data_IF_347075415428
#
_entry.id   IF_347075415428
#
_cell.length_a   1.000
_cell.length_b   1.000
_cell.length_c   1.000
_cell.angle_alpha   90.00
_cell.angle_beta   90.00
_cell.angle_gamma   90.00
#
_symmetry.space_group_name_H-M   'P 1'
#
loop_
_entity.id
_entity.type
_entity.pdbx_description
1 polymer ?
#
# COMPACT_ATOMS: atom_id res chain seq x y z
N UNK A 1 -12.65 -7.43 24.71
CA UNK A 1 -12.88 -6.07 24.87
C UNK A 1 -13.89 -6.03 23.75
N UNK A 2 -14.80 -4.78 24.37
CA UNK A 2 -15.86 -4.65 23.02
C UNK A 2 -15.18 -4.09 21.64
N UNK A 3 -15.84 -4.82 20.57
CA UNK A 3 -15.40 -4.95 19.35
C UNK A 3 -15.82 -3.34 19.51
N UNK A 4 -14.76 -2.20 19.27
CA UNK A 4 -15.67 -1.17 18.28
C UNK A 4 -16.20 -0.96 17.08
N UNK A 5 -17.10 -1.21 16.64
CA UNK A 5 -17.78 -1.02 15.13
C UNK A 5 -17.12 -0.08 14.00
N UNK A 6 -15.67 -0.41 13.44
CA UNK A 6 -14.65 0.35 13.02
C UNK A 6 -16.05 0.84 12.04
N UNK A 7 -16.28 -0.07 10.69
CA UNK A 7 -16.88 -0.23 9.58
C UNK A 7 -18.52 -0.30 10.06
N UNK A 8 -18.91 0.99 9.76
CA UNK A 8 -20.80 1.14 9.89
C UNK A 8 -21.26 1.24 8.42
N UNK A 9 -20.62 0.65 7.54
CA UNK A 9 -21.16 0.52 6.35
C UNK A 9 -22.62 0.04 6.26
N UNK A 10 -23.46 0.62 5.63
CA UNK A 10 -25.00 0.41 5.72
C UNK A 10 -25.11 -0.55 4.26
N UNK A 11 -24.16 -0.85 3.30
CA UNK A 11 -24.12 -0.88 2.41
C UNK A 11 -24.29 -2.71 2.19
N UNK A 12 -23.61 -3.43 3.77
CA UNK A 12 -23.96 -4.54 3.48
C UNK A 12 -24.57 -5.76 4.96
N UNK A 13 -24.63 -6.43 5.12
CA UNK A 13 -24.83 -7.28 5.90
C UNK A 13 -24.37 -8.39 6.43
N UNK A 14 -22.97 -8.12 5.64
CA UNK A 14 -21.73 -9.63 6.44
C UNK A 14 -21.45 -8.69 7.81
N UNK A 15 -20.33 -9.57 8.37
CA UNK A 15 -19.64 -8.66 9.38
C UNK A 15 -18.57 -8.41 8.99
N UNK A 16 -18.15 -6.94 8.96
CA UNK A 16 -16.94 -6.40 7.87
C UNK A 16 -15.74 -6.00 8.89
N UNK A 17 -16.14 -6.26 10.83
CA UNK A 17 -15.17 -6.39 11.14
C UNK A 17 -14.68 -7.63 11.47
N UNK A 18 -15.13 -8.55 11.25
CA UNK A 18 -14.80 -10.01 10.96
C UNK A 18 -14.04 -10.06 9.08
N UNK A 19 -14.89 -9.37 8.79
CA UNK A 19 -13.88 -9.55 7.20
C UNK A 19 -12.31 -8.58 7.17
N UNK A 20 -12.24 -7.66 7.93
CA UNK A 20 -11.19 -6.61 7.73
C UNK A 20 -9.75 -6.91 8.21
N UNK A 21 -8.87 -7.07 7.91
CA UNK A 21 -7.65 -6.82 8.10
C UNK A 21 -7.12 -5.94 9.52
N UNK A 22 -6.57 -6.71 11.01
CA UNK A 22 -6.73 -5.70 11.97
C UNK A 22 -5.53 -4.37 11.31
N UNK A 23 -4.67 -4.62 10.73
CA UNK A 23 -3.94 -3.45 10.37
C UNK A 23 -4.01 -2.43 9.68
N UNK A 24 -4.92 -2.87 9.04
CA UNK A 24 -6.21 -1.97 8.12
C UNK A 24 -6.99 -0.89 9.31
N UNK A 25 -7.63 -1.65 9.66
CA UNK A 25 -8.81 -1.16 11.22
C UNK A 25 -7.95 -0.16 12.09
N UNK A 26 -6.75 -1.01 12.66
CA UNK A 26 -5.72 -0.03 13.30
C UNK A 26 -5.55 1.37 12.85
N UNK A 27 -4.86 1.38 11.49
CA UNK A 27 -4.38 2.54 11.38
C UNK A 27 -5.57 3.44 11.08
N UNK A 28 -7.18 2.77 10.62
CA UNK A 28 -8.29 4.00 10.56
C UNK A 28 -8.60 4.46 11.67
N UNK A 29 -8.47 3.40 12.74
CA UNK A 29 -8.84 4.36 14.35
C UNK A 29 -7.69 5.20 14.86
N UNK A 30 -6.37 5.02 14.33
CA UNK A 30 -5.26 6.44 14.73
C UNK A 30 -5.76 7.47 13.99
N UNK A 31 -6.19 7.64 12.24
CA UNK A 31 -6.68 8.70 11.46
C UNK A 31 -7.65 9.34 11.97
N UNK A 32 -8.59 8.36 12.37
CA UNK A 32 -9.67 9.33 13.25
C UNK A 32 -9.69 9.85 14.28
N UNK A 33 -8.24 9.51 14.95
CA UNK A 33 -8.22 10.69 16.53
C UNK A 33 -6.91 12.11 15.58
N UNK A 34 -6.43 11.82 14.30
CA UNK A 34 -5.13 12.37 14.31
C UNK A 34 -6.02 13.85 13.65
N UNK A 35 -5.86 14.73 14.81
CA UNK A 35 -6.19 16.35 13.64
C UNK A 35 -5.55 16.77 12.81
N UNK A 36 -4.06 16.14 12.70
CA UNK A 36 -3.88 17.02 11.05
C UNK A 36 -4.53 16.42 10.01
N UNK A 37 -4.73 15.05 9.87
CA UNK A 37 -5.14 14.24 9.02
C UNK A 37 -6.59 14.60 8.78
N UNK A 38 -7.35 14.57 9.65
CA UNK A 38 -8.62 15.06 10.04
C UNK A 38 -8.90 16.50 9.19
N UNK A 39 -7.96 17.12 9.68
CA UNK A 39 -8.82 18.45 9.16
C UNK A 39 -8.25 18.51 7.49
N UNK A 40 -7.08 17.86 7.34
CA UNK A 40 -6.89 18.12 5.88
C UNK A 40 -8.15 17.06 5.14
N UNK A 41 -8.42 16.37 5.78
CA UNK A 41 -10.22 15.51 5.30
C UNK A 41 -11.07 16.64 5.15
N UNK A 42 -11.65 17.41 6.14
CA UNK A 42 -12.56 17.90 6.38
C UNK A 42 -12.16 19.52 4.79
N UNK A 43 -10.61 19.98 4.76
CA UNK A 43 -10.68 20.99 3.79
C UNK A 43 -11.05 20.31 2.10
N UNK A 44 -10.66 18.93 1.90
CA UNK A 44 -10.74 17.99 0.38
C UNK A 44 -12.09 18.65 0.80
N UNK A 45 -12.82 17.83 1.82
CA UNK A 45 -14.42 17.76 1.93
C UNK A 45 -15.26 18.93 1.48
N UNK A 46 -14.89 20.35 1.82
CA UNK A 46 -15.48 21.94 1.66
C UNK A 46 -15.32 22.02 -0.05
N UNK A 47 -13.78 21.54 -0.17
CA UNK A 47 -13.40 22.10 -1.57
C UNK A 47 -13.64 21.43 -3.01
N UNK A 48 -14.27 20.13 -2.99
CA UNK A 48 -14.64 18.94 -3.41
C UNK A 48 -15.78 18.37 -3.55
N UNK A 49 -16.90 19.17 -4.17
CA UNK A 49 -17.86 18.51 -4.06
C UNK A 49 -18.41 17.44 -4.59
N UNK A 50 -18.81 16.12 -3.92
CA UNK A 50 -18.70 14.56 -4.40
C UNK A 50 -18.41 14.57 -6.02
N UNK A 51 -18.03 14.11 -6.14
CA UNK A 51 -16.87 14.07 -7.63
C UNK A 51 -18.17 13.40 -8.05
N UNK A 52 -19.37 13.77 -9.06
CA UNK A 52 -20.35 12.79 -10.05
C UNK A 52 -19.61 11.89 -11.08
N UNK A 53 -19.17 11.23 -10.08
CA UNK A 53 -18.34 10.09 -11.11
C UNK A 53 -18.89 9.29 -12.52
N UNK A 54 -20.46 8.70 -12.00
CA UNK A 54 -21.49 7.96 -13.65
C UNK A 54 -21.05 9.21 -14.77
N UNK A 55 -20.98 10.56 -14.46
CA UNK A 55 -21.31 11.24 -15.63
C UNK A 55 -19.83 11.19 -16.69
N UNK A 56 -18.53 11.38 -15.93
CA UNK A 56 -17.72 11.51 -16.52
C UNK A 56 -17.53 9.49 -16.70
N UNK A 57 -17.61 8.88 -16.12
CA UNK A 57 -17.73 7.56 -16.81
C UNK A 57 -18.44 7.58 -18.45
N UNK A 58 -19.78 7.97 -18.29
CA UNK A 58 -20.14 7.45 -19.63
C UNK A 58 -19.88 8.71 -20.66
N UNK A 59 -18.60 9.62 -20.72
CA UNK A 59 -18.08 10.16 -21.31
C UNK A 59 -16.79 9.66 -21.77
N UNK A 60 -15.88 8.82 -20.91
CA UNK A 60 -14.99 8.00 -21.23
C UNK A 60 -14.64 6.72 -21.62
N UNK A 61 -15.62 5.78 -20.84
CA UNK A 61 -15.53 4.60 -21.24
C UNK A 61 -17.48 4.25 -21.45
N UNK A 62 -17.42 2.86 -21.74
CA UNK A 62 -18.59 2.17 -22.21
C UNK A 62 -19.12 1.51 -21.24
N UNK A 63 -20.49 1.76 -20.97
CA UNK A 63 -21.51 0.87 -20.43
C UNK A 63 -21.49 -0.55 -20.73
N UNK A 64 -21.39 -1.08 -19.92
CA UNK A 64 -21.60 -2.61 -19.96
C UNK A 64 -23.20 -3.43 -19.37
N UNK A 65 -23.86 -2.79 -20.58
CA UNK A 65 -25.63 -3.46 -19.97
C UNK A 65 -25.30 -4.78 -19.75
N UNK A 66 -25.96 -5.66 -19.12
CA UNK A 66 -26.89 -7.13 -19.35
C UNK A 66 -26.46 -7.92 -20.59
N UNK A 67 -27.13 -6.88 -21.64
CA UNK A 67 -27.32 -7.65 -22.87
C UNK A 67 -25.73 -7.86 -24.06
N UNK A 68 -24.99 -6.80 -23.62
CA UNK A 68 -23.31 -6.40 -23.50
C UNK A 68 -22.36 -7.53 -23.64
N UNK A 69 -22.92 -7.60 -21.71
CA UNK A 69 -22.17 -8.27 -20.76
C UNK A 69 -22.39 -9.38 -20.04
N UNK A 70 -23.44 -10.01 -20.56
CA UNK A 70 -23.59 -10.73 -19.09
C UNK A 70 -23.17 -12.15 -18.25
N UNK A 71 -21.95 -12.08 -18.65
CA UNK A 71 -21.08 -13.01 -17.37
C UNK A 71 -20.87 -12.30 -16.52
N UNK A 72 -20.47 -11.02 -16.95
CA UNK A 72 -20.22 -9.80 -16.04
C UNK A 72 -21.11 -9.34 -14.90
N UNK A 73 -22.39 -9.38 -15.48
CA UNK A 73 -23.99 -9.32 -14.75
C UNK A 73 -23.90 -10.36 -13.60
N UNK A 74 -23.91 -11.67 -14.23
CA UNK A 74 -23.49 -13.02 -13.54
C UNK A 74 -22.19 -12.69 -12.07
N UNK A 75 -21.21 -12.17 -12.10
CA UNK A 75 -20.53 -11.92 -11.33
C UNK A 75 -21.26 -10.85 -10.28
N UNK A 76 -21.71 -9.83 -10.97
CA UNK A 76 -22.21 -8.91 -10.00
C UNK A 76 -23.42 -9.48 -9.16
N UNK A 77 -24.34 -10.27 -10.01
CA UNK A 77 -25.64 -11.00 -9.14
C UNK A 77 -24.57 -11.66 -7.75
N UNK A 78 -23.94 -12.53 -8.24
CA UNK A 78 -22.68 -13.26 -7.69
C UNK A 78 -22.19 -13.15 -6.16
N UNK A 79 -21.47 -11.73 -6.57
CA UNK A 79 -20.70 -10.75 -5.49
C UNK A 79 -21.76 -9.95 -4.59
N UNK A 80 -22.88 -9.50 -5.29
CA UNK A 80 -24.27 -9.09 -3.97
C UNK A 80 -24.55 -10.32 -3.45
N UNK A 81 -24.70 -11.56 -3.89
CA UNK A 81 -25.11 -12.52 -2.96
C UNK A 81 -24.35 -12.78 -2.04
N UNK A 82 -22.95 -13.10 -2.33
CA UNK A 82 -21.89 -13.37 -1.16
C UNK A 82 -21.45 -12.65 -0.50
N UNK A 83 -21.55 -11.18 -0.65
CA UNK A 83 -21.32 -10.02 0.12
C UNK A 83 -22.60 -9.15 0.69
N UNK A 84 -23.62 -9.90 0.58
CA UNK A 84 -25.06 -9.49 1.08
C UNK A 84 -25.09 -8.01 0.71
N UNK A 85 -24.86 -7.36 -0.45
CA UNK A 85 -24.91 -5.55 -0.81
C UNK A 85 -26.20 -5.72 -1.05
N UNK A 86 -26.71 -4.42 -0.88
CA UNK A 86 -27.71 -3.45 -0.31
C UNK A 86 -27.45 -2.65 -2.19
N UNK A 87 -27.04 -2.34 -2.46
CA UNK A 87 -26.25 -1.76 -4.13
C UNK A 87 -26.59 -3.08 -5.06
N UNK A 88 -26.51 -1.90 -6.18
CA UNK A 88 -26.56 -2.60 -7.46
C UNK A 88 -25.42 -2.25 -8.16
N UNK A 89 -24.72 -3.07 -8.96
CA UNK A 89 -23.40 -2.65 -9.60
C UNK A 89 -23.82 -2.40 -11.05
N UNK A 90 -22.96 -1.60 -11.55
CA UNK A 90 -22.97 -1.03 -12.82
C UNK A 90 -21.40 -0.91 -13.27
N UNK A 91 -21.55 -1.60 -14.36
CA UNK A 91 -20.08 -1.77 -15.34
C UNK A 91 -19.80 -0.95 -16.53
N UNK A 92 -18.07 -0.71 -16.30
CA UNK A 92 -17.88 0.45 -17.71
C UNK A 92 -16.89 -0.31 -18.38
N UNK A 93 -16.38 -0.36 -19.66
CA UNK A 93 -14.85 -0.80 -19.89
C UNK A 93 -14.54 1.07 -20.72
N UNK A 94 -13.05 0.98 -20.07
CA UNK A 94 -12.06 1.97 -21.16
C UNK A 94 -10.92 0.90 -22.15
N UNK A 95 -10.77 1.90 -22.62
CA UNK A 95 -9.95 1.04 -23.70
C UNK A 95 -8.40 1.30 -22.84
N UNK A 96 -7.52 -0.17 -22.36
CA UNK A 96 -6.17 -0.06 -21.99
C UNK A 96 -5.87 -1.55 -22.31
N UNK A 97 -4.31 -2.11 -22.74
CA UNK A 97 -4.14 -3.05 -22.82
C UNK A 97 -3.59 -3.21 -20.96
N UNK A 98 -3.02 -2.45 -20.72
CA UNK A 98 -2.93 -2.84 -18.97
C UNK A 98 -4.21 -3.75 -18.52
N UNK A 99 -3.67 -4.26 -17.36
CA UNK A 99 -4.67 -5.06 -16.56
C UNK A 99 -5.02 -3.81 -15.24
N UNK A 100 -6.15 -3.27 -15.71
CA UNK A 100 -6.81 -2.92 -13.95
C UNK A 100 -8.15 -2.48 -14.21
N UNK A 101 -8.89 -2.46 -12.65
CA UNK A 101 -9.98 -2.33 -12.54
C UNK A 101 -10.46 -1.21 -11.79
N UNK A 102 -11.25 -0.62 -11.51
CA UNK A 102 -11.47 0.32 -10.02
C UNK A 102 -13.06 0.65 -9.54
N UNK A 103 -13.41 0.50 -8.32
CA UNK A 103 -14.62 0.69 -8.12
C UNK A 103 -14.26 2.35 -7.76
N UNK A 104 -15.49 3.26 -8.65
CA UNK A 104 -15.68 4.69 -8.24
C UNK A 104 -16.36 4.97 -7.39
N UNK A 105 -16.31 6.31 -6.22
CA UNK A 105 -17.25 6.66 -5.36
C UNK A 105 -18.78 6.26 -5.47
N UNK A 106 -19.31 5.34 -4.50
CA UNK A 106 -20.43 4.86 -4.71
C UNK A 106 -21.59 6.29 -4.77
N UNK A 107 -22.91 5.86 -5.47
CA UNK A 107 -24.01 6.54 -5.09
C UNK A 107 -24.54 5.83 -3.60
N UNK A 108 -26.27 6.16 -3.17
CA UNK A 108 -26.53 5.48 -2.21
C UNK A 108 -27.19 4.23 -2.90
N UNK A 109 -27.66 4.07 -3.52
CA UNK A 109 -28.09 2.64 -4.45
C UNK A 109 -27.25 1.83 -5.86
N UNK A 110 -26.26 2.56 -5.69
CA UNK A 110 -25.07 2.15 -6.85
C UNK A 110 -23.64 2.02 -6.58
N UNK A 111 -23.42 0.75 -7.19
CA UNK A 111 -21.21 0.72 -7.17
C UNK A 111 -21.37 0.72 -8.72
N UNK A 112 -20.00 1.59 -8.87
CA UNK A 112 -19.59 1.88 -10.36
C UNK A 112 -18.30 0.77 -10.21
N UNK A 113 -18.33 0.13 -11.13
CA UNK A 113 -16.99 -0.87 -11.54
C UNK A 113 -16.43 -0.64 -13.00
N UNK A 114 -15.51 0.27 -13.22
CA UNK A 114 -14.68 0.56 -14.22
C UNK A 114 -13.57 -0.93 -14.81
N UNK A 115 -13.64 -2.03 -15.66
CA UNK A 115 -12.36 -2.55 -16.10
C UNK A 115 -11.89 -2.17 -17.24
N UNK A 116 -10.48 -2.33 -17.38
CA UNK A 116 -10.08 -2.17 -18.69
C UNK A 116 -9.93 -3.05 -19.47
N UNK A 117 -9.82 -3.19 -21.07
CA UNK A 117 -10.18 -3.80 -22.14
C UNK A 117 -8.98 -5.08 -22.31
N UNK A 118 -8.44 -5.14 -21.43
CA UNK A 118 -7.30 -5.79 -21.25
C UNK A 118 -7.45 -6.62 -20.05
N UNK A 119 -7.98 -6.28 -19.14
CA UNK A 119 -8.46 -7.64 -17.91
C UNK A 119 -9.67 -8.02 -18.63
N UNK A 120 -10.67 -7.37 -19.00
CA UNK A 120 -12.03 -8.35 -19.69
C UNK A 120 -11.84 -8.91 -20.60
N UNK A 121 -11.03 -9.13 -21.16
CA UNK A 121 -10.70 -9.95 -22.59
C UNK A 121 -9.66 -11.08 -22.14
N UNK A 122 -9.00 -10.80 -20.78
CA UNK A 122 -8.16 -11.92 -20.57
C UNK A 122 -8.54 -12.48 -19.46
N UNK A 123 -9.38 -12.49 -18.52
CA UNK A 123 -9.00 -13.14 -17.05
C UNK A 123 -10.41 -14.15 -17.39
N UNK A 124 -10.85 -15.15 -16.28
CA UNK A 124 -11.75 -16.04 -16.75
C UNK A 124 -13.07 -15.43 -15.67
N UNK A 125 -14.54 -16.03 -15.69
CA UNK A 125 -15.02 -15.84 -15.07
C UNK A 125 -14.70 -15.42 -13.67
N UNK A 126 -14.40 -16.89 -13.14
CA UNK A 126 -13.87 -16.99 -11.76
C UNK A 126 -12.43 -15.64 -11.25
N UNK A 127 -11.60 -15.30 -11.85
CA UNK A 127 -10.43 -14.60 -11.86
C UNK A 127 -11.16 -12.97 -11.85
N UNK A 128 -11.87 -13.04 -12.86
CA UNK A 128 -13.05 -11.58 -12.45
C UNK A 128 -14.24 -11.51 -11.17
N UNK A 129 -14.27 -12.67 -10.68
CA UNK A 129 -14.78 -12.48 -9.67
C UNK A 129 -14.18 -12.23 -8.32
N UNK A 130 -12.57 -12.28 -8.03
CA UNK A 130 -11.70 -12.28 -7.38
C UNK A 130 -11.31 -10.50 -7.65
N UNK A 131 -11.10 -10.26 -8.51
CA UNK A 131 -11.26 -8.66 -9.49
C UNK A 131 -12.56 -7.50 -8.67
N UNK A 132 -13.21 -8.02 -9.19
CA UNK A 132 -14.91 -7.77 -8.84
C UNK A 132 -14.70 -7.26 -7.22
N UNK A 133 -14.96 -8.78 -6.60
CA UNK A 133 -15.25 -8.54 -5.26
C UNK A 133 -14.07 -7.64 -4.08
N UNK A 134 -12.52 -8.00 -4.64
CA UNK A 134 -11.27 -6.70 -4.61
C UNK A 134 -12.10 -5.50 -4.39
N UNK A 135 -12.40 -4.81 -5.72
CA UNK A 135 -12.83 -3.70 -6.09
C UNK A 135 -14.03 -3.31 -5.32
N UNK A 136 -14.77 -3.97 -4.55
CA UNK A 136 -16.22 -4.02 -3.96
C UNK A 136 -15.63 -3.72 -2.11
N UNK A 137 -14.93 -4.43 -1.83
CA UNK A 137 -14.03 -4.64 -0.74
C UNK A 137 -13.80 -2.93 -0.10
N UNK A 138 -12.94 -2.62 -1.37
CA UNK A 138 -12.37 -1.00 -1.27
C UNK A 138 -13.92 -0.19 -0.62
N UNK A 139 -15.11 -0.51 -1.19
CA UNK A 139 -15.94 0.57 -0.90
C UNK A 139 -16.09 -0.26 0.34
N UNK A 140 -16.70 -0.83 1.09
CA UNK A 140 -17.36 -1.48 1.89
C UNK A 140 -16.49 -1.64 3.08
N UNK A 141 -15.48 -1.16 2.89
CA UNK A 141 -14.07 -0.56 4.33
C UNK A 141 -14.12 0.58 4.04
N UNK A 142 -14.64 2.02 3.01
CA UNK A 142 -15.17 3.12 2.93
C UNK A 142 -13.14 3.58 2.76
N UNK A 143 -12.32 2.47 2.22
CA UNK A 143 -11.07 3.33 2.10
C UNK A 143 -11.01 4.74 0.97
N UNK A 144 -11.85 4.91 0.04
CA UNK A 144 -12.02 6.23 -0.66
C UNK A 144 -12.40 7.59 0.68
N UNK A 145 -12.17 6.95 2.08
CA UNK A 145 -12.62 7.89 2.61
C UNK A 145 -10.98 8.85 2.68
N UNK A 146 -10.01 8.00 2.37
CA UNK A 146 -8.79 8.23 3.09
C UNK A 146 -7.85 8.27 1.75
N UNK A 147 -8.40 9.17 0.52
CA UNK A 147 -7.74 9.61 -0.98
C UNK A 147 -5.97 9.77 -0.22
N UNK A 148 -5.00 9.10 -0.37
CA UNK A 148 -4.44 9.31 -0.07
C UNK A 148 -3.17 10.56 -0.88
N UNK A 149 -2.91 10.08 -2.26
CA UNK A 149 -2.33 11.34 -3.26
C UNK A 149 -3.02 12.69 -2.42
N UNK A 150 -4.48 12.66 -2.66
CA UNK A 150 -5.02 14.33 -2.51
C UNK A 150 -5.04 14.44 -1.27
N UNK A 151 -4.83 13.66 -0.11
CA UNK A 151 -4.42 14.24 1.23
C UNK A 151 -3.58 14.63 1.44
N UNK A 152 -2.38 13.89 0.72
CA UNK A 152 -0.95 14.89 0.48
C UNK A 152 -0.79 16.08 0.08
N UNK A 153 -1.28 15.98 -1.45
CA UNK A 153 -1.11 17.09 -1.98
C UNK A 153 -1.90 18.57 -1.24
N UNK A 154 -3.09 18.46 -0.27
CA UNK A 154 -3.72 19.33 0.01
C UNK A 154 -2.97 19.65 1.48
N UNK A 155 -2.57 18.34 2.01
CA UNK A 155 -1.88 18.64 3.24
C UNK A 155 -0.12 19.05 3.65
N UNK A 156 -0.17 19.48 2.42
CA UNK A 156 1.44 19.49 2.56
C UNK A 156 2.26 20.54 2.91
N UNK A 157 1.75 21.50 3.59
CA UNK A 157 1.86 22.64 4.35
C UNK A 157 1.68 22.67 6.10
N UNK A 158 0.50 20.91 6.11
CA UNK A 158 -0.29 20.46 7.71
C UNK A 158 0.90 19.41 7.98
N UNK A 159 0.90 18.55 7.02
CA UNK A 159 1.02 16.86 7.28
C UNK A 159 2.28 17.21 7.55
N UNK A 160 3.46 16.10 8.14
CA UNK A 160 4.65 15.64 8.42
C UNK A 160 4.89 14.40 7.33
N UNK A 161 6.41 14.23 7.19
CA UNK A 161 6.55 13.24 6.18
C UNK A 161 6.22 12.00 6.91
N UNK A 162 6.21 11.62 8.53
CA UNK A 162 5.36 10.41 9.07
C UNK A 162 3.82 9.90 9.30
N UNK A 163 3.06 11.27 8.78
CA UNK A 163 1.82 11.21 8.01
C UNK A 163 1.87 10.50 6.72
N UNK A 164 2.54 11.15 5.89
CA UNK A 164 2.99 10.58 4.42
C UNK A 164 3.21 9.16 4.73
N UNK A 165 4.35 8.51 5.62
CA UNK A 165 4.55 7.19 5.75
C UNK A 165 3.41 6.42 5.94
N UNK A 166 2.77 7.06 7.14
CA UNK A 166 1.72 5.83 7.71
C UNK A 166 0.72 6.32 6.61
N UNK A 167 -0.25 7.16 5.86
CA UNK A 167 -0.70 6.71 4.57
C UNK A 167 -0.31 5.82 3.95
N UNK A 168 0.62 6.34 3.48
CA UNK A 168 1.00 4.91 2.13
C UNK A 168 0.97 3.56 3.11
N UNK A 169 1.56 3.35 4.65
CA UNK A 169 1.77 1.96 4.90
C UNK A 169 -0.08 1.73 5.47
N UNK A 170 -1.08 2.28 5.22
CA UNK A 170 -2.52 2.16 5.81
C UNK A 170 -2.67 1.38 4.38
N UNK A 171 -2.22 2.46 3.07
CA UNK A 171 -2.91 2.01 1.85
C UNK A 171 -2.52 0.85 1.06
N UNK A 172 -1.09 0.16 2.13
CA UNK A 172 -0.65 -1.48 1.73
C UNK A 172 -1.53 -2.26 2.40
N UNK A 173 -2.18 -1.71 3.98
CA UNK A 173 -2.86 -2.62 4.64
C UNK A 173 -4.56 -2.44 4.24
N UNK A 174 -5.27 -2.28 3.67
CA UNK A 174 -6.14 -1.66 3.20
C UNK A 174 -6.49 -3.15 1.67
N UNK A 175 -5.07 -2.89 1.54
CA UNK A 175 -5.14 -4.14 -0.18
C UNK A 175 -5.92 -5.42 0.53
N UNK A 176 -5.04 -5.83 1.97
CA UNK A 176 -5.34 -6.74 2.54
C UNK A 176 -6.71 -7.56 3.05
N UNK A 177 -7.57 -6.11 3.11
CA UNK A 177 -8.97 -5.93 3.28
C UNK A 177 -9.85 -6.49 2.13
N UNK A 178 -9.36 -5.61 1.17
CA UNK A 178 -10.01 -5.60 -0.24
C UNK A 178 -9.58 -7.01 -0.69
N UNK A 179 -8.28 -7.86 -0.70
CA UNK A 179 -8.12 -8.84 -0.76
C UNK A 179 -8.93 -10.23 -0.14
N UNK A 180 -9.04 -9.92 1.22
CA UNK A 180 -10.28 -10.82 1.98
C UNK A 180 -11.72 -10.84 1.57
N UNK A 181 -12.17 -9.53 0.82
CA UNK A 181 -13.52 -9.57 0.23
C UNK A 181 -13.51 -10.27 -1.08
N UNK A 182 -12.12 -10.27 -2.15
CA UNK A 182 -11.97 -10.86 -2.97
C UNK A 182 -11.77 -12.37 -3.39
N UNK A 183 -11.11 -12.60 -2.27
CA UNK A 183 -11.16 -14.52 -1.91
C UNK A 183 -12.67 -14.60 -1.63
N UNK A 184 -13.61 -14.29 -0.72
CA UNK A 184 -14.66 -14.32 -0.48
C UNK A 184 -15.13 -14.65 -1.53
N UNK A 185 -15.68 -13.59 -2.41
CA UNK A 185 -16.46 -13.95 -3.86
C UNK A 185 -15.77 -14.62 -4.78
N UNK A 186 -14.76 -14.74 -5.14
CA UNK A 186 -13.86 -15.59 -6.13
C UNK A 186 -14.09 -17.79 -5.20
N UNK A 187 -14.20 -17.77 -3.70
CA UNK A 187 -14.15 -18.89 -3.10
C UNK A 187 -13.21 -19.89 -3.28
N UNK A 188 -11.98 -19.86 -4.56
CA UNK A 188 -11.18 -20.29 -4.34
C UNK A 188 -9.81 -19.91 -4.63
N UNK A 189 -8.99 -20.12 -3.98
CA UNK A 189 -7.49 -19.46 -3.78
C UNK A 189 -6.58 -19.62 -4.96
N UNK A 190 -6.70 -21.06 -5.54
CA UNK A 190 -5.67 -21.20 -6.95
C UNK A 190 -6.15 -20.30 -7.90
N UNK A 191 -7.42 -20.18 -7.74
CA UNK A 191 -8.17 -18.75 -8.76
C UNK A 191 -7.29 -17.87 -8.64
N UNK A 192 -7.45 -17.17 -7.49
CA UNK A 192 -6.95 -15.94 -6.89
C UNK A 192 -5.24 -15.78 -7.04
N UNK A 193 -4.42 -16.89 -6.52
CA UNK A 193 -2.97 -17.46 -6.87
C UNK A 193 -2.95 -17.07 -8.30
N UNK A 194 -3.69 -17.52 -9.23
CA UNK A 194 -3.48 -17.42 -10.82
C UNK A 194 -3.83 -16.24 -11.44
N UNK A 195 -4.49 -15.23 -11.08
CA UNK A 195 -4.94 -13.80 -10.70
C UNK A 195 -3.83 -12.81 -10.86
N UNK A 196 -2.99 -13.29 -9.79
CA UNK A 196 -2.06 -12.15 -9.28
C UNK A 196 -1.26 -12.39 -10.07
N UNK A 197 -0.34 -13.93 -10.70
CA UNK A 197 0.03 -14.04 -11.75
C UNK A 197 0.12 -13.82 -12.73
N UNK A 198 -1.27 -13.50 -13.44
CA UNK A 198 -1.73 -12.08 -14.22
C UNK A 198 -1.16 -11.33 -14.44
N UNK A 199 -1.90 -11.18 -13.11
CA UNK A 199 -1.79 -9.11 -13.04
C UNK A 199 0.08 -9.00 -12.87
N UNK A 200 0.64 -10.00 -12.52
CA UNK A 200 1.98 -9.27 -11.70
C UNK A 200 3.35 -9.56 -13.27
N UNK A 201 2.56 -10.46 -14.29
CA UNK A 201 3.69 -11.58 -15.20
C UNK A 201 2.88 -10.52 -16.57
N UNK A 202 2.00 -10.28 -16.67
CA UNK A 202 1.00 -9.66 -17.95
C UNK A 202 0.37 -11.07 -18.64
N UNK A 203 1.54 -12.66 -18.91
CA UNK A 203 0.58 -14.08 -19.07
C UNK A 203 -0.02 -14.39 -18.57
N UNK A 204 -1.51 -14.44 -20.14
CA UNK A 204 -2.57 -14.80 -20.23
C UNK A 204 -2.71 -16.17 -20.61
N UNK A 205 -2.02 -16.34 -21.68
CA UNK A 205 -2.01 -17.55 -22.28
C UNK A 205 -1.68 -18.86 -22.36
N UNK A 206 -2.72 -19.91 -22.00
CA UNK A 206 -2.72 -21.53 -22.13
C UNK A 206 -1.72 -22.01 -22.18
N UNK A 207 -0.56 -21.32 -23.02
CA UNK A 207 0.64 -22.04 -23.33
C UNK A 207 1.40 -22.73 -21.48
N UNK A 208 1.29 -21.44 -20.54
CA UNK A 208 1.89 -21.95 -19.36
C UNK A 208 1.09 -22.85 -18.53
N UNK A 209 1.38 -24.12 -18.00
CA UNK A 209 1.27 -24.62 -16.88
C UNK A 209 1.22 -24.31 -16.01
N UNK A 210 0.41 -23.36 -15.83
CA UNK A 210 0.04 -22.84 -13.96
C UNK A 210 -0.03 -23.94 -13.32
N UNK A 211 1.25 -23.81 -12.35
CA UNK A 211 0.87 -24.86 -11.22
C UNK A 211 1.32 -24.16 -9.67
N UNK A 212 -0.05 -23.86 -8.61
CA UNK A 212 -0.16 -22.81 -7.69
C UNK A 212 1.36 -23.59 -6.98
N UNK A 213 1.72 -24.64 -6.35
CA UNK A 213 2.78 -24.97 -5.54
C UNK A 213 3.97 -24.67 -6.24
N UNK A 214 4.15 -24.56 -7.42
CA UNK A 214 5.39 -23.71 -7.69
C UNK A 214 5.41 -22.38 -7.91
N UNK A 215 4.00 -21.71 -8.41
CA UNK A 215 4.49 -20.71 -7.62
C UNK A 215 4.52 -19.86 -6.44
N UNK A 216 3.62 -20.65 -5.20
CA UNK A 216 4.20 -20.63 -4.32
C UNK A 216 5.27 -20.93 -3.20
N UNK A 217 6.13 -21.81 -3.59
CA UNK A 217 7.35 -22.28 -3.67
C UNK A 217 8.55 -21.03 -3.98
N UNK A 218 8.27 -20.71 -4.98
CA UNK A 218 9.08 -19.26 -5.47
C UNK A 218 8.73 -18.19 -4.08
N UNK A 219 7.71 -17.74 -3.69
CA UNK A 219 7.38 -16.68 -2.30
C UNK A 219 7.51 -17.74 -0.68
N UNK A 220 7.93 -19.25 -0.52
CA UNK A 220 8.15 -19.80 0.26
C UNK A 220 9.65 -19.68 0.55
N UNK A 221 10.51 -19.38 -0.09
CA UNK A 221 11.71 -19.07 -0.34
C UNK A 221 11.81 -17.45 0.31
N UNK A 222 10.48 -16.87 0.03
CA UNK A 222 10.91 -15.22 0.54
C UNK A 222 11.22 -15.06 1.64
N UNK A 223 10.92 -15.93 3.12
CA UNK A 223 11.76 -15.78 4.15
C UNK A 223 13.12 -16.10 4.24
N UNK A 224 13.85 -17.10 3.16
CA UNK A 224 14.84 -17.55 3.32
C UNK A 224 15.80 -16.02 2.11
N UNK A 225 14.93 -15.57 1.00
CA UNK A 225 15.08 -14.68 0.01
C UNK A 225 15.45 -13.45 0.79
N UNK A 226 14.70 -12.68 1.92
CA UNK A 226 14.47 -11.83 2.71
C UNK A 226 15.76 -11.49 4.24
N UNK A 227 16.16 -12.67 4.23
CA UNK A 227 17.40 -13.49 4.88
C UNK A 227 18.53 -13.40 3.98
N UNK A 228 18.51 -13.30 3.00
CA UNK A 228 19.64 -13.73 1.92
C UNK A 228 20.24 -12.06 1.61
N UNK A 229 21.41 -11.87 2.26
CA UNK A 229 21.76 -10.09 1.97
C UNK A 229 21.78 -10.32 0.33
N UNK A 230 21.94 -11.26 -0.53
CA UNK A 230 22.20 -11.06 -2.07
C UNK A 230 21.32 -11.43 -3.20
N UNK A 231 19.89 -10.86 -2.18
CA UNK A 231 18.59 -10.77 -3.58
C UNK A 231 18.43 -9.61 -2.92
N UNK A 232 17.90 -8.48 -4.41
CA UNK A 232 17.46 -7.51 -4.56
C UNK A 232 16.00 -7.59 -4.72
N UNK A 233 15.19 -6.99 -2.97
CA UNK A 233 14.13 -6.86 -3.49
C UNK A 233 13.22 -5.43 -3.95
N UNK A 234 14.42 -4.74 -4.34
CA UNK A 234 13.55 -3.48 -5.05
C UNK A 234 12.30 -3.58 -5.79
N UNK A 235 12.19 -4.86 -7.20
CA UNK A 235 10.95 -5.09 -7.29
C UNK A 235 9.47 -5.02 -6.57
N UNK A 236 10.04 -5.00 -5.11
CA UNK A 236 8.90 -5.42 -4.37
C UNK A 236 7.85 -3.72 -4.05
N UNK A 237 7.91 -2.51 -4.56
CA UNK A 237 7.91 -1.61 -4.36
C UNK A 237 7.05 -0.61 -5.20
N UNK A 238 6.65 -1.77 -6.36
CA UNK A 238 5.70 -1.32 -7.52
C UNK A 238 4.15 -0.71 -6.83
N UNK A 239 3.66 -0.25 -7.61
CA UNK A 239 2.37 0.64 -7.37
C UNK A 239 1.29 0.01 -6.80
N UNK A 240 1.06 -0.88 -6.19
CA UNK A 240 0.39 -2.06 -5.07
C UNK A 240 1.43 -2.50 -4.44
N UNK A 241 0.96 -3.07 -2.73
CA UNK A 241 1.61 -4.13 -2.31
C UNK A 241 2.15 -5.33 -3.07
N UNK A 242 3.34 -5.87 -2.90
CA UNK A 242 3.96 -6.93 -3.54
C UNK A 242 2.87 -8.03 -3.86
N UNK A 243 2.77 -8.62 -4.63
CA UNK A 243 1.83 -9.91 -5.09
C UNK A 243 2.05 -11.28 -4.15
N UNK A 244 3.39 -11.45 -4.18
CA UNK A 244 3.56 -12.41 -2.96
C UNK A 244 3.50 -12.55 -1.63
N UNK A 245 3.48 -11.03 -0.64
CA UNK A 245 2.57 -10.69 0.10
C UNK A 245 1.58 -10.78 0.40
N UNK A 246 0.56 -10.41 -0.34
CA UNK A 246 -0.92 -10.70 -0.15
C UNK A 246 -1.11 -11.82 -0.67
N UNK A 247 -0.72 -12.81 -1.43
CA UNK A 247 -1.05 -14.00 -2.21
C UNK A 247 -0.72 -15.24 -0.19
N UNK A 248 0.39 -14.62 0.66
CA UNK A 248 0.81 -15.32 1.50
C UNK A 248 -0.25 -15.02 2.69
N UNK A 249 -0.61 -13.47 2.97
CA UNK A 249 -1.48 -12.68 3.66
C UNK A 249 -3.23 -13.75 3.15
N UNK A 250 -3.28 -13.95 2.21
CA UNK A 250 -4.33 -14.62 1.59
C UNK A 250 -4.47 -16.13 1.53
N UNK A 251 -3.27 -16.83 1.92
CA UNK A 251 -3.03 -18.21 2.22
C UNK A 251 -3.21 -18.46 3.50
N UNK A 252 -3.02 -17.60 4.51
CA UNK A 252 -3.12 -18.07 6.03
C UNK A 252 -4.84 -17.19 5.97
N UNK A 253 -5.32 -16.38 5.71
CA UNK A 253 -7.10 -16.73 5.63
C UNK A 253 -7.57 -17.46 4.94
N UNK A 254 -6.70 -17.88 3.99
CA UNK A 254 -7.35 -19.17 2.90
C UNK A 254 -7.99 -20.55 4.33
N UNK A 255 -6.45 -20.27 4.81
CA UNK A 255 -6.45 -21.52 6.57
C UNK A 255 -7.21 -21.13 7.72
N UNK A 256 -7.80 -19.86 7.62
CA UNK A 256 -8.36 -18.99 8.83
C UNK A 256 -9.43 -19.83 9.27
N UNK A 257 -9.91 -20.13 10.83
CA UNK A 257 -11.34 -20.07 11.32
C UNK A 257 -12.34 -18.71 10.61
N UNK A 258 -11.65 -17.84 10.66
CA UNK A 258 -12.18 -16.56 10.04
C UNK A 258 -12.66 -16.68 9.24
N UNK A 259 -12.61 -17.15 7.84
CA UNK A 259 -13.01 -17.85 6.16
C UNK A 259 -13.64 -18.73 6.40
N UNK A 260 -13.75 -20.03 7.94
CA UNK A 260 -14.53 -20.64 7.84
C UNK A 260 -15.74 -20.01 8.45
N UNK A 261 -16.05 -19.24 9.05
CA UNK A 261 -17.08 -18.76 9.52
C UNK A 261 -18.12 -18.17 8.49
N UNK A 262 -17.53 -17.46 7.02
CA UNK A 262 -18.22 -17.08 5.49
C UNK A 262 -18.48 -18.43 5.07
N UNK A 263 -17.53 -19.38 5.06
CA UNK A 263 -17.60 -20.51 3.85
C UNK A 263 -17.30 -22.13 5.04
N UNK A 264 -18.83 -22.42 5.19
CA UNK A 264 -18.28 -23.43 5.96
C UNK A 264 -18.03 -25.01 5.33
N UNK A 265 -17.62 -24.87 4.08
CA UNK A 265 -16.59 -26.11 3.51
C UNK A 265 -15.37 -25.88 3.79
N UNK A 266 -14.71 -24.88 4.28
CA UNK A 266 -13.41 -24.58 4.42
C UNK A 266 -13.02 -25.15 5.05
N UNK A 267 -11.50 -25.85 5.18
CA UNK A 267 -11.03 -26.73 6.18
C UNK A 267 -9.69 -25.53 7.64
N UNK A 268 -9.91 -25.19 8.30
CA UNK A 268 -9.67 -24.16 9.14
C UNK A 268 -8.70 -25.00 10.20
N UNK A 269 -7.09 -24.33 9.41
CA UNK A 269 -5.83 -24.63 9.89
C UNK A 269 -5.48 -23.52 11.23
N UNK A 270 -5.84 -22.72 11.30
CA UNK A 270 -5.12 -21.14 12.19
C UNK A 270 -6.38 -20.64 13.07
N UNK A 271 -6.03 -20.42 14.01
CA UNK A 271 -6.96 -19.10 14.73
C UNK A 271 -7.33 -17.65 14.19
N UNK A 272 -7.95 -16.65 14.42
CA UNK A 272 -7.90 -15.68 13.96
C UNK A 272 -6.86 -14.95 14.63
N UNK A 273 -6.46 -14.94 15.63
CA UNK A 273 -5.35 -14.77 16.14
C UNK A 273 -3.94 -14.82 15.85
N UNK A 274 -3.84 -15.90 15.43
CA UNK A 274 -2.69 -16.59 14.66
C UNK A 274 -2.45 -16.15 13.07
N UNK A 275 -3.77 -15.89 12.65
CA UNK A 275 -3.81 -15.32 11.01
C UNK A 275 -3.49 -14.24 11.19
N UNK A 276 -3.99 -12.96 12.21
CA UNK A 276 -3.50 -11.91 12.43
C UNK A 276 -1.91 -11.45 12.65
N UNK A 277 -1.52 -11.76 13.51
CA UNK A 277 -0.37 -11.93 14.08
C UNK A 277 0.61 -12.11 12.87
N UNK A 278 0.32 -13.65 12.02
CA UNK A 278 1.29 -13.41 11.23
C UNK A 278 1.11 -12.57 10.22
N UNK A 279 0.03 -12.53 9.29
CA UNK A 279 -0.15 -10.61 8.10
C UNK A 279 0.90 -10.05 8.86
N UNK A 280 0.42 -9.51 10.38
CA UNK A 280 1.19 -8.29 10.71
C UNK A 280 2.74 -8.58 10.78
N UNK A 281 3.12 -9.87 11.16
CA UNK A 281 4.43 -9.79 10.57
C UNK A 281 5.22 -9.72 9.23
N UNK A 282 4.41 -10.07 8.69
CA UNK A 282 4.67 -10.00 6.89
C UNK A 282 4.52 -8.65 6.61
N UNK A 283 3.31 -7.94 7.12
CA UNK A 283 3.16 -6.13 6.42
C UNK A 283 4.44 -5.36 7.36
N UNK A 284 4.83 -5.87 8.61
CA UNK A 284 5.72 -4.93 9.45
C UNK A 284 6.81 -4.83 8.80
N UNK A 285 7.29 -5.80 7.71
CA UNK A 285 8.23 -5.94 7.13
C UNK A 285 8.49 -4.40 6.10
N UNK A 286 7.21 -3.99 5.74
CA UNK A 286 7.41 -2.40 5.19
C UNK A 286 6.90 -1.59 5.46
N UNK A 287 6.79 -1.36 7.06
CA UNK A 287 6.40 -0.56 8.08
C UNK A 287 7.43 0.02 8.48
N UNK A 288 7.37 1.40 8.72
CA UNK A 288 8.22 2.47 9.35
C UNK A 288 8.58 1.87 11.09
N UNK A 289 8.06 0.87 11.23
CA UNK A 289 8.09 0.54 13.11
C UNK A 289 9.72 0.53 13.38
N UNK A 290 10.45 0.82 12.44
CA UNK A 290 12.28 0.93 13.05
C UNK A 290 12.09 2.30 13.51
N UNK A 291 11.62 3.27 13.23
CA UNK A 291 11.28 4.45 13.98
C UNK A 291 10.97 4.47 15.11
N UNK A 292 9.81 3.33 15.76
CA UNK A 292 9.65 3.48 17.10
C UNK A 292 10.54 2.53 17.98
N UNK A 293 11.64 2.37 17.77
CA UNK A 293 12.33 1.64 18.44
C UNK A 293 13.14 1.88 19.54
N UNK A 294 12.83 1.87 20.98
CA UNK A 294 14.26 2.56 21.58
C UNK A 294 15.43 1.90 22.07
N UNK A 295 15.46 1.00 20.67
CA UNK A 295 16.78 -0.10 20.38
C UNK A 295 18.20 0.87 19.97
N UNK A 296 19.34 0.31 20.27
CA UNK A 296 20.50 1.00 19.98
C UNK A 296 20.15 1.22 18.61
N UNK A 297 19.76 -0.13 17.38
CA UNK A 297 19.13 0.10 15.99
C UNK A 297 18.43 1.26 15.77
N UNK A 298 17.33 0.96 16.47
CA UNK A 298 16.46 2.58 15.93
C UNK A 298 17.46 3.62 15.61
N UNK A 299 17.97 4.29 17.08
CA UNK A 299 18.85 5.06 17.16
C UNK A 299 19.48 5.81 15.43
N UNK A 300 20.75 4.75 15.10
CA UNK A 300 21.33 4.30 13.97
C UNK A 300 20.84 4.98 13.02
N UNK A 301 19.38 4.17 12.75
CA UNK A 301 18.45 4.51 11.59
C UNK A 301 17.59 5.97 11.94
N UNK A 302 17.28 6.22 12.45
CA UNK A 302 16.87 7.81 12.94
C UNK A 302 17.71 8.82 12.74
N UNK A 303 19.12 8.85 13.18
CA UNK A 303 20.40 9.29 12.81
C UNK A 303 20.68 8.77 11.14
N UNK A 304 20.86 8.32 10.80
CA UNK A 304 20.63 8.16 9.18
C UNK A 304 19.51 8.76 8.48
N UNK A 305 18.49 8.29 8.57
CA UNK A 305 17.70 9.34 8.07
C UNK A 305 17.39 10.83 8.18
N UNK A 306 17.81 11.41 9.60
CA UNK A 306 18.01 12.74 10.01
C UNK A 306 19.44 13.15 9.12
N UNK A 307 20.46 12.85 9.06
CA UNK A 307 21.55 13.50 8.23
C UNK A 307 21.18 13.05 6.90
N UNK A 308 20.69 12.36 5.75
CA UNK A 308 20.54 11.71 4.66
C UNK A 308 18.79 12.77 4.62
N UNK A 309 18.24 12.95 5.28
CA UNK A 309 17.34 14.00 4.81
C UNK A 309 17.36 15.43 4.82
N UNK A 310 18.73 15.96 5.70
CA UNK A 310 19.54 16.96 5.75
C UNK A 310 20.83 17.88 5.04
N UNK A 311 20.95 16.10 4.20
CA UNK A 311 21.59 16.15 2.67
C UNK A 311 20.78 16.48 1.78
N UNK A 312 19.55 15.94 1.82
CA UNK A 312 18.60 16.30 0.75
C UNK A 312 18.59 17.72 0.62
N UNK A 313 17.82 18.36 2.12
CA UNK A 313 17.30 19.63 2.40
C UNK A 313 18.40 20.95 2.15
N UNK A 314 19.97 20.63 2.09
CA UNK A 314 20.62 21.27 1.93
C UNK A 314 21.11 21.10 0.16
N UNK A 315 20.92 20.53 -0.81
CA UNK A 315 21.20 20.11 -1.94
C UNK A 315 20.73 21.21 -3.08
N UNK A 316 20.12 22.31 -2.53
CA UNK A 316 19.70 23.60 -3.33
C UNK A 316 20.83 24.46 -2.65
N UNK A 317 20.97 24.64 -1.74
CA UNK A 317 21.96 25.84 -0.81
C UNK A 317 21.12 26.43 -0.07
N UNK A 318 19.71 26.39 0.26
CA UNK A 318 19.09 26.77 1.36
C UNK A 318 17.91 25.77 2.04
N UNK A 319 18.48 25.80 3.20
CA UNK A 319 17.59 24.80 4.27
C UNK A 319 16.09 25.98 4.93
N UNK A 320 15.30 25.59 4.66
CA UNK A 320 14.09 25.52 5.12
C UNK A 320 13.51 25.17 6.52
N UNK A 321 13.07 26.24 7.82
CA UNK A 321 12.56 26.01 8.43
C UNK A 321 11.31 24.65 8.54
N UNK A 322 10.77 24.42 7.70
CA UNK A 322 9.67 23.28 7.35
C UNK A 322 10.60 22.15 6.98
N UNK A 323 11.34 22.30 6.28
CA UNK A 323 12.04 21.12 6.09
C UNK A 323 12.89 20.01 7.84
N UNK A 324 13.68 21.46 8.43
CA UNK A 324 14.45 21.23 9.81
C UNK A 324 12.93 20.41 10.73
N UNK A 325 11.94 20.96 11.01
CA UNK A 325 10.87 20.37 11.41
C UNK A 325 9.90 19.20 10.77
N UNK A 326 10.17 18.95 9.28
CA UNK A 326 9.85 17.58 8.91
C UNK A 326 10.68 16.51 9.11
N UNK A 327 12.15 16.80 9.75
CA UNK A 327 13.06 15.76 9.85
C UNK A 327 13.05 15.61 11.31
N UNK A 328 12.13 16.35 12.23
CA UNK A 328 11.87 16.83 13.21
C UNK A 328 10.98 15.58 13.89
N UNK A 329 10.42 15.57 12.54
CA UNK A 329 8.86 13.99 13.24
C UNK A 329 9.04 12.22 12.87
N UNK A 330 10.25 12.91 12.39
CA UNK A 330 10.53 10.95 11.94
C UNK A 330 11.69 10.42 13.10
N UNK A 331 12.39 11.32 13.94
CA UNK A 331 13.38 11.02 14.89
C UNK A 331 12.64 11.16 16.21
N UNK A 332 13.28 10.62 17.34
CA UNK A 332 13.07 10.79 18.74
C UNK A 332 14.19 12.28 18.81
N UNK A 333 13.54 12.45 19.94
CA UNK A 333 14.03 14.46 20.58
C UNK A 333 15.32 13.75 20.89
N UNK A 334 15.99 12.88 21.56
CA UNK A 334 17.01 12.56 21.73
C UNK A 334 18.04 12.22 20.40
N UNK A 335 17.81 11.64 19.49
CA UNK A 335 18.59 12.17 18.47
C UNK A 335 18.63 13.17 17.63
N UNK A 336 17.24 13.80 17.68
CA UNK A 336 17.27 15.29 17.22
C UNK A 336 18.19 16.33 17.42
N UNK A 337 18.27 16.02 19.18
CA UNK A 337 18.73 16.99 19.90
C UNK A 337 20.36 16.77 19.63
N UNK A 338 20.55 15.51 19.63
CA UNK A 338 21.83 14.92 19.49
C UNK A 338 22.24 15.39 17.74
N UNK A 339 22.05 14.93 16.91
CA UNK A 339 21.86 15.51 15.63
C UNK A 339 22.31 17.07 15.41
N UNK A 340 21.42 17.61 15.59
CA UNK A 340 21.46 19.02 15.99
C UNK A 340 22.87 19.74 16.23
N UNK A 341 23.15 19.43 17.17
CA UNK A 341 24.55 19.83 17.57
C UNK A 341 25.55 19.55 16.75
N UNK A 342 25.42 18.20 16.19
CA UNK A 342 26.57 17.88 15.34
C UNK A 342 26.62 18.77 14.10
N UNK A 343 25.41 18.88 13.77
CA UNK A 343 25.30 19.90 12.54
C UNK A 343 26.00 21.08 12.79
N UNK A 344 25.71 21.95 14.03
CA UNK A 344 25.98 23.02 14.62
C UNK A 344 27.41 23.39 14.64
N UNK A 345 28.47 22.16 15.28
CA UNK A 345 29.68 21.90 15.40
C UNK A 345 30.24 21.34 13.87
N UNK A 346 29.92 20.77 13.04
CA UNK A 346 30.79 19.68 12.00
C UNK A 346 30.34 20.74 10.10
N UNK A 347 31.24 20.37 9.54
CA UNK A 347 31.11 20.74 8.34
C UNK A 347 30.65 19.92 7.18
N UNK A 348 30.09 20.47 6.51
CA UNK A 348 29.33 19.16 5.23
C UNK A 348 30.25 17.93 5.18
N UNK A 349 31.57 17.74 4.98
CA UNK A 349 32.24 17.11 4.85
C UNK A 349 32.30 15.98 5.74
N UNK A 350 31.99 16.43 7.12
CA UNK A 350 32.32 15.41 8.15
C UNK A 350 30.80 15.16 8.39
N UNK A 351 29.53 15.97 8.27
CA UNK A 351 28.82 14.65 8.30
C UNK A 351 28.05 13.85 7.59
N UNK A 352 28.75 13.93 5.69
CA UNK A 352 29.19 13.11 4.93
C UNK A 352 30.19 11.75 5.66
N UNK A 353 31.42 11.71 6.51
CA UNK A 353 31.95 11.13 7.11
C UNK A 353 31.13 10.24 7.99
N UNK A 354 30.38 11.03 8.80
CA UNK A 354 29.59 10.31 9.64
C UNK A 354 28.47 9.22 9.48
N UNK A 355 27.75 10.04 8.15
CA UNK A 355 26.84 9.24 7.35
C UNK A 355 27.33 7.71 6.55
N UNK A 356 28.55 8.27 6.44
CA UNK A 356 29.64 7.39 5.86
C UNK A 356 29.87 5.75 6.95
N UNK A 357 30.06 6.19 8.52
CA UNK A 357 30.36 5.53 9.52
C UNK A 357 28.90 4.62 9.95
N UNK A 358 27.84 5.05 10.01
CA UNK A 358 26.08 4.73 9.97
C UNK A 358 26.03 3.51 9.34
N UNK A 359 25.91 3.97 8.03
CA UNK A 359 26.35 3.33 6.99
C UNK A 359 26.60 1.74 6.92
N UNK A 360 27.85 2.14 7.15
CA UNK A 360 29.12 0.86 7.66
C UNK A 360 28.31 -0.37 8.44
N UNK A 361 27.98 0.29 9.47
CA UNK A 361 27.23 -0.19 10.71
C UNK A 361 26.17 -0.93 10.08
N UNK A 362 25.20 0.18 9.24
CA UNK A 362 23.61 -0.31 9.12
C UNK A 362 23.55 -1.26 7.57
N UNK A 363 24.95 -1.69 7.03
CA UNK A 363 24.93 -2.55 5.77
C UNK A 363 25.25 -4.18 6.12
N UNK A 364 25.84 -3.78 8.02
CA UNK A 364 26.10 -5.60 8.11
C UNK A 364 24.94 -6.13 9.26
N UNK A 365 23.70 -4.76 9.67
CA UNK A 365 23.32 -5.22 10.94
C UNK A 365 21.56 -5.17 10.18
N UNK A 366 20.92 -4.56 9.15
CA UNK A 366 20.14 -4.43 8.07
C UNK A 366 19.80 -5.18 7.20
N UNK A 367 18.65 -5.93 7.16
CA UNK A 367 18.28 -6.89 5.70
C UNK A 367 18.46 -5.64 4.72
N UNK A 368 18.33 -6.29 3.67
CA UNK A 368 18.23 -5.66 1.88
C UNK A 368 16.88 -4.70 2.28
N UNK A 369 15.93 -5.17 2.75
CA UNK A 369 14.10 -4.71 2.93
C UNK A 369 14.23 -3.32 3.64
N UNK A 370 14.93 -3.60 4.79
CA UNK A 370 14.98 -2.37 5.23
C UNK A 370 15.95 -1.30 5.24
N UNK A 371 17.11 -1.43 4.52
CA UNK A 371 17.27 -0.35 3.39
C UNK A 371 16.94 0.06 2.37
N UNK A 372 16.19 -0.70 2.19
CA UNK A 372 14.90 -0.23 0.95
C UNK A 372 13.93 0.77 1.60
N UNK A 373 13.14 0.20 2.51
CA UNK A 373 12.63 1.06 3.55
C UNK A 373 12.97 2.55 3.74
N UNK A 374 14.19 2.51 4.39
CA UNK A 374 14.92 4.25 4.51
C UNK A 374 14.98 4.96 3.49
N UNK A 375 15.28 4.14 2.44
CA UNK A 375 15.37 4.84 0.94
C UNK A 375 14.13 5.42 0.67
N UNK A 376 12.73 4.45 0.87
CA UNK A 376 11.53 4.92 0.33
C UNK A 376 11.19 6.16 1.04
N UNK A 377 11.67 5.50 2.39
CA UNK A 377 10.77 6.85 3.33
C UNK A 377 11.64 8.05 3.23
N UNK A 378 13.00 8.36 2.94
CA UNK A 378 14.09 9.64 2.33
C UNK A 378 13.22 10.18 1.27
N UNK A 379 13.08 9.27 0.26
CA UNK A 379 12.27 9.32 -0.77
C UNK A 379 11.20 10.58 -0.66
N UNK A 380 10.21 9.88 0.26
CA UNK A 380 8.98 10.65 0.80
C UNK A 380 9.63 12.20 1.50
N UNK A 381 10.39 12.26 2.18
CA UNK A 381 10.86 13.37 2.68
C UNK A 381 10.97 14.43 1.73
N UNK A 382 12.01 13.78 0.59
CA UNK A 382 12.21 14.89 -0.42
C UNK A 382 11.03 15.48 -1.68
N UNK A 383 9.91 14.76 -1.37
CA UNK A 383 8.88 15.39 -1.96
C UNK A 383 7.86 16.51 -0.97
N UNK A 384 8.52 16.57 -0.15
CA UNK A 384 7.44 17.47 1.00
C UNK A 384 6.83 18.81 0.38
N UNK A 385 7.31 19.77 -0.52
CA UNK A 385 7.46 20.46 -1.59
C UNK A 385 6.77 20.53 -2.98
N UNK A 386 6.34 18.91 -3.46
CA UNK A 386 5.41 18.52 -4.11
C UNK A 386 6.37 18.56 -5.15
N UNK A 387 7.42 19.02 -5.97
CA UNK A 387 8.64 19.11 -6.76
C UNK A 387 10.08 18.69 -6.32
N UNK A 388 10.67 17.39 -7.15
CA UNK A 388 11.87 16.95 -6.27
C UNK A 388 12.84 17.65 -7.17
N UNK A 389 13.99 18.18 -6.99
CA UNK A 389 15.32 18.90 -7.96
C UNK A 389 16.34 17.58 -7.77
N UNK A 390 16.93 17.99 -9.11
CA UNK A 390 17.72 17.53 -9.63
C UNK A 390 18.72 16.79 -8.98
N UNK A 391 19.54 17.93 -8.03
CA UNK A 391 20.18 18.04 -6.77
C UNK A 391 19.91 17.32 -5.55
N UNK A 392 18.79 16.92 -5.36
CA UNK A 392 17.90 16.24 -4.13
C UNK A 392 18.24 14.59 -4.41
N UNK A 393 17.87 14.57 -6.11
CA UNK A 393 17.59 13.22 -6.64
C UNK A 393 19.47 12.35 -6.12
N UNK A 394 20.37 13.13 -6.69
CA UNK A 394 21.77 13.12 -6.96
C UNK A 394 22.06 12.62 -5.33
N UNK A 395 21.66 13.50 -4.18
CA UNK A 395 21.92 12.84 -2.95
C UNK A 395 21.53 11.70 -2.51
N UNK A 396 20.07 11.83 -2.93
CA UNK A 396 19.61 10.28 -3.01
C UNK A 396 20.13 8.88 -3.71
N UNK A 397 20.47 9.06 -4.30
CA UNK A 397 21.40 8.30 -5.29
C UNK A 397 22.53 8.04 -4.78
N UNK A 398 23.27 9.15 -3.97
CA UNK A 398 24.23 8.89 -3.37
C UNK A 398 24.27 8.09 -1.55
N UNK A 399 23.16 8.48 -1.11
CA UNK A 399 22.46 7.77 0.37
C UNK A 399 21.81 5.90 -0.20
N UNK A 400 22.17 5.99 -1.16
CA UNK A 400 21.49 4.54 -2.09
C UNK A 400 22.64 3.26 -2.07
N UNK A 401 23.98 4.60 -2.38
CA UNK A 401 25.00 3.69 -2.60
C UNK A 401 25.69 3.45 -1.24
N UNK A 402 25.81 4.23 -0.42
CA UNK A 402 25.68 4.13 1.08
C UNK A 402 25.46 3.26 1.48
N UNK A 403 24.01 2.61 1.58
CA UNK A 403 23.58 1.66 1.83
C UNK A 403 23.33 0.40 1.12
N UNK A 404 24.93 0.21 -0.31
CA UNK A 404 25.05 -0.78 -1.16
C UNK A 404 23.48 -0.94 -1.62
N UNK A 405 22.65 -0.19 -2.21
CA UNK A 405 21.35 -0.79 -3.17
C UNK A 405 21.59 0.28 -4.36
N UNK A 406 20.94 -0.50 -5.42
CA UNK A 406 21.29 -0.16 -7.08
C UNK A 406 20.33 1.27 -6.88
N UNK A 407 21.17 2.27 -7.56
CA UNK A 407 20.41 3.16 -7.62
C UNK A 407 18.90 3.49 -8.81
N UNK A 408 18.85 2.75 -9.41
CA UNK A 408 17.06 2.70 -9.98
C UNK A 408 15.98 2.39 -9.28
N UNK A 409 16.30 1.58 -7.71
CA UNK A 409 14.99 1.63 -7.09
C UNK A 409 14.91 3.01 -6.89
N UNK A 410 15.92 4.39 -6.51
CA UNK A 410 15.28 5.14 -6.43
C UNK A 410 14.91 5.80 -7.49
N UNK A 411 14.99 5.60 -8.83
CA UNK A 411 14.18 5.96 -9.98
C UNK A 411 12.84 5.44 -10.04
N UNK A 412 12.57 4.48 -9.63
CA UNK A 412 11.65 3.68 -9.83
C UNK A 412 10.59 4.49 -8.81
N UNK A 413 11.02 4.55 -7.36
CA UNK A 413 10.26 5.32 -6.36
C UNK A 413 9.88 6.37 -6.90
N UNK A 414 10.58 6.88 -7.69
CA UNK A 414 10.10 8.38 -7.68
C UNK A 414 8.98 8.54 -8.90
N UNK A 415 9.38 7.68 -10.14
CA UNK A 415 9.00 7.72 -11.18
C UNK A 415 7.04 6.86 -10.64
N UNK A 416 7.15 6.12 -9.80
CA UNK A 416 5.63 5.59 -9.19
C UNK A 416 4.78 7.26 -8.35
N UNK A 417 5.91 7.96 -7.71
CA UNK A 417 5.30 9.00 -6.95
C UNK A 417 4.98 9.62 -8.05
N UNK A 418 5.38 10.20 -8.77
CA UNK A 418 5.08 11.19 -10.02
C UNK A 418 4.09 10.83 -10.85
N UNK A 419 3.54 9.02 -11.17
CA UNK A 419 3.16 8.69 -12.17
C UNK A 419 1.56 8.23 -11.48
N UNK A 420 1.15 9.00 -10.65
CA UNK A 420 -0.21 8.86 -10.10
C UNK A 420 -1.25 10.11 -10.57
N UNK A 421 -1.66 9.44 -12.21
CA UNK A 421 -2.40 9.86 -12.81
C UNK A 421 -4.02 9.32 -12.99
#
# INVERSE_FOLDING_TARGET
>A
MSVIETYKSTRTDIDLDLLVYDGDRDYILEFDEDKEIQKTINEIKDNNPVFKSRRHLLKSSLRLTKALAPNLHEIADHCIDILKLKSSIEFFVYQSNKFNAACYPPEEDKLYIIISSGMLENFTKEELLFVVGHEIGHVLFEHFKYPVSHILEVGCNILSPLHAMKLYAWNRNAEISADRAGLLCCGNFEVVAKTFFKLSSGVTSNSLDFKLNEYIKQFVDLEAVMNDSNHDPSDWYSTHPFNPLRIKALELFNKSETLKQFIPSVNAEITEDQMEDEIKKIMSLMEPEYLASDTEFGAKIQKFMFFGGYMISIADGVVEDSEIQALRSIVNQDVFTTSMMTISEHTQDEIIDELQNISKELNVSLSVMQKLNILRDLSIISYSDGEIAKEEVEILHNLSLLLKINTEFIDRILNDAQGIE
#
